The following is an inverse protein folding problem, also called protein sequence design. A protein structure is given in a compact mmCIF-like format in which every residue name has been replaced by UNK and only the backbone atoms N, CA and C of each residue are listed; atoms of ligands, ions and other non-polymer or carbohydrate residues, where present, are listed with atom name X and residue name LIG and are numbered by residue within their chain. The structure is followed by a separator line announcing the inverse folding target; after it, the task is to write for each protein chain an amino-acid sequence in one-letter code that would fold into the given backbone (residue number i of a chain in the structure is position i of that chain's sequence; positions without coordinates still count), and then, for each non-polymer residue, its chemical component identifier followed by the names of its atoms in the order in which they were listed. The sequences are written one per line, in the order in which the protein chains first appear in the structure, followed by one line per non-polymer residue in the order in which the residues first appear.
data_IF_021593355591
#
_entry.id   IF_021593355591
#
_cell.length_a   1.000
_cell.length_b   1.000
_cell.length_c   1.000
_cell.angle_alpha   90.00
_cell.angle_beta   90.00
_cell.angle_gamma   90.00
#
_symmetry.space_group_name_H-M   'P 1'
#
loop_
_entity.id
_entity.type
_entity.pdbx_description
1 polymer ?
#
# COMPACT_ATOMS: atom_id res chain seq x y z
N UNK A 1 37.80 -4.71 6.69
CA UNK A 1 36.76 -3.76 5.86
C UNK A 1 36.51 -2.26 6.05
N UNK A 2 36.30 -1.50 5.44
CA UNK A 2 36.12 -0.49 5.65
C UNK A 2 34.97 0.16 6.01
N UNK A 3 34.23 1.31 6.45
CA UNK A 3 32.80 1.73 6.92
C UNK A 3 32.28 2.24 5.40
N UNK A 4 32.68 2.50 4.23
CA UNK A 4 32.45 2.33 2.81
C UNK A 4 31.70 0.80 2.52
N UNK A 5 32.56 -0.17 3.09
CA UNK A 5 32.18 -1.51 2.44
C UNK A 5 30.43 -1.72 3.18
N UNK A 6 30.75 -1.44 4.64
CA UNK A 6 29.70 -1.88 5.42
C UNK A 6 28.26 -0.67 4.34
N UNK A 7 28.71 0.73 4.77
CA UNK A 7 27.59 1.26 4.24
C UNK A 7 26.71 0.95 2.59
N UNK A 8 27.55 0.64 2.03
CA UNK A 8 27.00 -0.06 0.54
C UNK A 8 26.52 -1.78 1.08
N UNK A 9 26.59 -2.17 1.82
CA UNK A 9 26.31 -3.47 2.33
C UNK A 9 24.83 -3.28 3.02
N UNK A 10 25.04 -2.07 3.30
CA UNK A 10 23.07 -1.80 4.14
C UNK A 10 22.34 -1.22 3.16
N UNK A 11 22.96 -0.57 2.25
CA UNK A 11 22.37 0.18 0.73
C UNK A 11 21.72 -1.08 0.10
N UNK A 12 22.19 -2.29 0.02
CA UNK A 12 21.71 -3.55 -1.08
C UNK A 12 20.77 -3.86 -0.17
N UNK A 13 20.89 -4.25 0.92
CA UNK A 13 19.55 -4.57 1.78
C UNK A 13 18.11 -3.82 1.54
N UNK A 14 18.63 -2.22 1.78
CA UNK A 14 17.54 -1.30 1.43
C UNK A 14 17.40 -1.57 -0.02
N UNK A 15 18.00 -1.74 -1.10
CA UNK A 15 17.51 -2.03 -2.28
C UNK A 15 16.54 -3.40 -2.72
N UNK A 16 17.17 -4.18 -1.31
CA UNK A 16 16.36 -5.78 -1.63
C UNK A 16 14.77 -5.28 -1.21
N UNK A 17 14.70 -5.06 0.29
CA UNK A 17 13.66 -4.53 0.62
C UNK A 17 12.58 -3.65 -0.19
N UNK A 18 13.11 -2.55 -0.93
CA UNK A 18 11.92 -1.75 -1.57
C UNK A 18 11.94 -2.20 -3.21
N UNK A 19 12.81 -3.45 -3.39
CA UNK A 19 12.33 -4.27 -4.35
C UNK A 19 11.10 -5.29 -4.03
N UNK A 20 10.91 -5.90 -2.96
CA UNK A 20 9.79 -6.56 -2.14
C UNK A 20 8.72 -5.67 -1.88
N UNK A 21 9.21 -4.29 -1.37
CA UNK A 21 8.04 -3.49 -1.03
C UNK A 21 7.09 -2.98 -2.73
N UNK A 22 8.13 -2.96 -3.62
CA UNK A 22 6.97 -2.58 -5.06
C UNK A 22 6.86 -4.25 -5.49
N UNK A 23 7.05 -4.75 -5.29
CA UNK A 23 6.54 -5.96 -5.67
C UNK A 23 5.02 -6.41 -4.80
N UNK A 24 5.20 -6.24 -3.59
CA UNK A 24 3.83 -6.35 -2.86
C UNK A 24 2.87 -5.54 -3.34
N UNK A 25 3.43 -4.25 -3.82
CA UNK A 25 2.50 -3.01 -4.12
C UNK A 25 1.85 -3.38 -5.26
N UNK A 26 2.54 -3.93 -6.49
CA UNK A 26 1.84 -4.41 -7.92
C UNK A 26 0.68 -5.34 -7.55
N UNK A 27 1.07 -6.43 -6.54
CA UNK A 27 0.09 -7.12 -6.39
C UNK A 27 -0.86 -6.96 -5.56
N UNK A 28 -0.87 -5.90 -4.47
CA UNK A 28 -2.02 -4.99 -3.96
C UNK A 28 -2.76 -4.62 -5.27
N UNK A 29 -2.22 -3.95 -6.14
CA UNK A 29 -2.97 -3.48 -7.21
C UNK A 29 -3.66 -4.08 -8.13
N UNK A 30 -3.43 -5.21 -8.27
CA UNK A 30 -4.08 -6.66 -8.70
C UNK A 30 -4.95 -6.61 -8.30
N UNK A 31 -5.41 -7.07 -6.93
CA UNK A 31 -6.13 -7.31 -6.28
C UNK A 31 -7.19 -6.46 -5.89
N UNK A 32 -6.69 -5.18 -5.83
CA UNK A 32 -7.89 -3.54 -6.36
C UNK A 32 -8.34 -3.93 -7.00
N UNK A 33 -7.76 -4.21 -8.38
CA UNK A 33 -8.29 -4.12 -9.48
C UNK A 33 -9.58 -5.22 -10.05
N UNK A 34 -9.80 -6.60 -9.10
CA UNK A 34 -10.29 -7.48 -8.80
C UNK A 34 -11.28 -6.98 -7.68
N UNK A 35 -11.44 -6.21 -7.13
CA UNK A 35 -11.93 -5.79 -5.78
C UNK A 35 -13.20 -4.67 -6.82
N UNK A 36 -12.58 -3.89 -7.29
CA UNK A 36 -13.33 -2.67 -8.75
C UNK A 36 -13.98 -3.63 -9.06
N UNK A 37 -13.91 -5.08 -10.11
CA UNK A 37 -14.84 -5.71 -10.88
C UNK A 37 -15.97 -5.92 -10.24
N UNK A 38 -15.69 -6.86 -8.95
CA UNK A 38 -16.68 -7.16 -8.03
C UNK A 38 -17.37 -5.97 -7.77
N UNK A 39 -17.15 -4.55 -7.39
CA UNK A 39 -17.94 -3.78 -6.82
C UNK A 39 -18.88 -3.14 -8.53
N UNK A 40 -17.94 -3.38 -9.05
CA UNK A 40 -19.35 -2.74 -10.90
C UNK A 40 -20.12 -4.35 -10.92
N UNK A 41 -19.99 -5.32 -10.43
CA UNK A 41 -20.88 -6.45 -11.18
C UNK A 41 -21.79 -5.84 -10.05
N UNK A 42 -21.63 -5.63 -8.64
CA UNK A 42 -22.20 -5.91 -7.50
C UNK A 42 -23.03 -4.78 -7.65
N UNK A 43 -22.84 -3.68 -8.60
CA UNK A 43 -23.33 -1.71 -8.26
C UNK A 43 -22.84 -1.25 -6.32
N UNK A 44 -21.67 -1.57 -6.29
CA UNK A 44 -20.94 -1.17 -4.80
C UNK A 44 -20.18 -0.17 -5.12
N UNK A 45 -20.23 0.87 -4.26
CA UNK A 45 -19.60 2.68 -4.22
C UNK A 45 -18.34 1.81 -4.28
N UNK A 46 -17.37 2.71 -5.10
CA UNK A 46 -16.15 2.27 -5.08
C UNK A 46 -15.66 2.46 -3.71
N UNK A 47 -15.70 4.04 -3.32
CA UNK A 47 -15.20 4.78 -1.59
C UNK A 47 -15.77 3.97 -0.52
N UNK A 48 -15.37 3.55 0.45
CA UNK A 48 -15.77 2.72 1.79
C UNK A 48 -14.82 3.35 2.64
N UNK A 49 -16.02 4.08 3.67
CA UNK A 49 -15.01 4.71 4.37
C UNK A 49 -14.96 4.02 5.62
N UNK A 50 -16.00 3.23 5.96
CA UNK A 50 -15.81 2.05 7.20
C UNK A 50 -14.29 1.42 7.15
N UNK A 51 -14.15 1.14 5.80
CA UNK A 51 -13.17 -0.07 5.36
C UNK A 51 -11.46 0.78 5.35
N UNK A 52 -11.32 1.91 5.41
CA UNK A 52 -10.77 2.76 5.13
C UNK A 52 -10.15 2.97 6.99
N UNK A 53 -10.82 3.91 7.35
CA UNK A 53 -10.72 3.53 8.77
C UNK A 53 -10.47 2.16 9.49
N UNK A 54 -10.94 1.02 9.72
CA UNK A 54 -10.77 0.30 10.10
C UNK A 54 -9.01 0.26 9.74
N UNK A 55 -8.65 0.24 8.23
CA UNK A 55 -7.25 0.50 7.79
C UNK A 55 -6.18 1.00 8.87
N UNK A 56 -6.49 1.83 8.70
CA UNK A 56 -5.94 3.10 9.61
C UNK A 56 -5.89 2.52 11.08
N UNK A 57 -6.71 2.25 11.91
CA UNK A 57 -6.72 1.56 13.42
C UNK A 57 -6.03 0.64 13.17
N UNK A 58 -5.52 -0.23 11.89
CA UNK A 58 -5.12 -1.34 11.87
C UNK A 58 -3.29 -1.07 11.95
N UNK A 59 -3.18 -0.31 11.11
CA UNK A 59 -1.99 0.72 11.00
C UNK A 59 -1.42 0.38 12.15
N UNK A 60 -2.21 1.92 13.34
CA UNK A 60 -1.39 2.21 13.98
C UNK A 60 -1.34 1.25 15.59
N UNK A 61 -1.73 -0.13 15.32
CA UNK A 61 -1.64 -1.21 16.10
C UNK A 61 -0.86 -2.01 15.81
N UNK A 62 -0.01 -1.41 14.44
CA UNK A 62 0.76 -2.47 13.98
C UNK A 62 2.41 -1.69 13.97
N UNK A 63 2.14 -1.01 14.00
CA UNK A 63 3.52 -0.11 13.79
C UNK A 63 4.22 0.69 14.99
N UNK A 64 5.38 1.00 15.16
CA UNK A 64 5.54 2.01 16.80
C UNK A 64 5.22 3.13 16.62
N UNK A 65 4.85 3.85 17.44
CA UNK A 65 4.54 5.09 17.75
C UNK A 65 5.08 6.37 17.00
N UNK A 66 6.43 6.12 17.13
CA UNK A 66 7.54 7.20 16.00
C UNK A 66 6.98 6.91 14.78
N UNK A 67 6.68 5.61 14.27
CA UNK A 67 6.69 5.53 12.77
C UNK A 67 5.26 5.78 12.74
N UNK A 68 4.29 6.01 13.31
CA UNK A 68 2.78 6.17 12.81
C UNK A 68 2.46 7.08 12.03
N UNK A 69 2.54 8.45 11.85
CA UNK A 69 2.83 9.44 10.81
C UNK A 69 3.12 8.90 9.82
N UNK A 70 4.33 8.11 9.04
CA UNK A 70 4.87 7.66 8.22
C UNK A 70 4.48 6.86 7.72
N UNK A 71 3.60 5.86 8.37
CA UNK A 71 3.41 4.54 7.96
C UNK A 71 1.66 5.22 7.54
N UNK A 72 1.56 5.81 7.89
CA UNK A 72 -0.36 6.55 7.78
C UNK A 72 -0.07 7.12 6.61
N UNK A 73 0.61 8.15 6.27
CA UNK A 73 1.14 8.50 5.02
C UNK A 73 1.00 7.13 3.77
N UNK A 74 2.14 6.52 4.36
CA UNK A 74 2.26 5.39 2.77
C UNK A 74 0.79 4.62 3.05
N UNK A 75 -0.32 4.19 3.64
CA UNK A 75 -1.37 4.06 3.51
C UNK A 75 -1.96 4.84 2.41
N UNK A 76 -2.32 6.02 3.24
CA UNK A 76 -3.15 6.97 2.34
C UNK A 76 -2.62 6.73 0.83
N UNK A 77 -1.33 7.12 0.35
CA UNK A 77 -1.05 6.76 -0.78
C UNK A 77 -1.44 5.18 -1.69
N UNK A 78 -1.26 4.17 -0.78
CA UNK A 78 -2.04 2.81 -1.17
C UNK A 78 -3.26 2.92 -0.71
N UNK A 79 -4.42 3.48 -0.57
CA UNK A 79 -5.79 3.61 -0.74
C UNK A 79 -5.96 4.28 -1.54
N UNK A 80 -5.25 5.34 -1.86
CA UNK A 80 -5.56 6.35 -3.10
C UNK A 80 -5.44 5.52 -4.38
N UNK A 81 -3.90 4.87 -4.65
CA UNK A 81 -3.49 4.12 -5.90
C UNK A 81 -5.24 3.37 -6.13
N UNK A 82 -5.44 2.43 -5.19
CA UNK A 82 -5.98 1.21 -4.66
C UNK A 82 -7.41 1.65 -5.38
N UNK A 83 -8.18 2.88 -5.01
CA UNK A 83 -9.76 3.67 -5.35
C UNK A 83 -9.72 4.26 -6.63
N UNK A 84 -8.16 4.58 -7.32
CA UNK A 84 -7.75 5.14 -8.41
C UNK A 84 -8.10 3.85 -9.51
N UNK A 85 -7.36 2.69 -9.20
CA UNK A 85 -7.46 1.56 -10.22
C UNK A 85 -8.94 1.11 -10.07
N UNK A 86 -9.46 1.37 -8.84
CA UNK A 86 -11.23 0.53 -8.53
C UNK A 86 -11.91 1.57 -9.82
N UNK A 87 -11.43 3.06 -9.75
CA UNK A 87 -12.64 3.97 -10.57
C UNK A 87 -12.36 3.56 -12.31
N UNK A 88 -10.97 3.84 -12.58
CA UNK A 88 -10.70 3.11 -13.99
C UNK A 88 -11.07 2.03 -14.36
N UNK A 89 -11.40 0.86 -14.12
CA UNK A 89 -12.21 -0.39 -13.93
C UNK A 89 -13.15 0.02 -13.84
N UNK A 90 -14.50 0.41 -13.46
CA UNK A 90 -15.79 0.57 -12.76
C UNK A 90 -16.20 1.57 -13.84
N UNK A 91 -15.36 2.49 -14.50
CA UNK A 91 -15.90 2.87 -16.24
C UNK A 91 -16.01 2.54 -17.32
N UNK A 92 -15.24 1.53 -17.12
CA UNK A 92 -15.21 0.47 -18.31
C UNK A 92 -16.06 -0.61 -18.89
#
# INVERSE_FOLDING_TARGET
MTMTNQLETLRQEIDSIDAQIFDLFEQRITVAKQIGAYKKEHELAVLDFSREDAKREQVKATVSSKLEPYALELLEVLMNAAKAVQETDHEL
#
